data_IF_919159455287
#
_entry.id   IF_919159455287
#
_cell.length_a   1.000
_cell.length_b   1.000
_cell.length_c   1.000
_cell.angle_alpha   90.00
_cell.angle_beta   90.00
_cell.angle_gamma   90.00
#
_symmetry.space_group_name_H-M   'P 1'
#
loop_
_entity.id
_entity.type
_entity.pdbx_description
1 polymer ?
#
# COMPACT_ATOMS: atom_id res chain seq x y z
N UNK A 1 14.36 -9.04 11.85
CA UNK A 1 14.73 -8.40 10.75
C UNK A 1 14.19 -6.98 10.13
N UNK A 2 14.82 -6.38 9.89
CA UNK A 2 14.59 -4.55 9.32
C UNK A 2 14.70 -5.28 7.69
N UNK A 3 13.57 -4.24 7.34
CA UNK A 3 13.28 -4.20 5.94
C UNK A 3 14.38 -2.76 5.29
N UNK A 4 15.12 -3.09 4.28
CA UNK A 4 15.33 -2.40 3.37
C UNK A 4 14.74 -0.78 2.87
N UNK A 5 15.29 0.70 2.92
CA UNK A 5 14.66 1.75 2.88
C UNK A 5 14.06 2.19 1.81
N UNK A 6 14.47 1.34 0.59
CA UNK A 6 13.68 1.12 -0.57
C UNK A 6 11.76 0.12 -0.45
N UNK A 7 11.49 -0.07 0.31
CA UNK A 7 10.72 -0.83 0.87
C UNK A 7 9.81 -0.08 1.83
N UNK A 8 8.21 0.55 0.50
CA UNK A 8 7.75 1.50 1.06
C UNK A 8 5.97 0.88 2.59
N UNK A 9 6.29 -0.39 2.35
CA UNK A 9 4.71 -1.37 2.59
C UNK A 9 5.15 -1.48 3.85
N UNK A 10 4.23 -1.50 4.61
CA UNK A 10 4.04 -2.07 6.09
C UNK A 10 5.00 -1.69 7.34
N UNK A 11 5.72 -0.49 7.04
CA UNK A 11 6.17 0.42 7.37
C UNK A 11 5.70 1.48 8.15
N UNK A 12 6.11 2.03 9.66
CA UNK A 12 5.32 3.34 10.09
C UNK A 12 5.78 4.31 9.13
N UNK A 13 4.41 5.29 9.26
CA UNK A 13 4.93 6.68 8.92
C UNK A 13 5.44 6.62 6.77
N UNK A 14 5.80 5.33 6.60
CA UNK A 14 5.17 5.19 5.08
C UNK A 14 4.06 4.90 4.34
N UNK A 15 3.49 5.79 3.77
CA UNK A 15 2.63 5.72 2.68
C UNK A 15 2.69 5.63 1.03
N UNK A 16 1.70 5.55 0.20
CA UNK A 16 1.51 5.18 -0.95
C UNK A 16 1.88 6.90 -1.58
N UNK A 17 1.51 7.57 -0.23
CA UNK A 17 1.96 9.58 -1.18
C UNK A 17 3.30 9.28 -0.82
N UNK A 18 3.99 8.86 0.65
CA UNK A 18 5.42 9.08 0.75
C UNK A 18 6.71 8.13 -0.67
N UNK A 19 5.92 7.58 -0.82
CA UNK A 19 6.43 5.86 -1.97
C UNK A 19 6.75 7.26 -3.29
N UNK A 20 5.44 7.67 -3.51
CA UNK A 20 5.35 8.50 -4.88
C UNK A 20 6.69 9.76 -4.30
N UNK A 21 6.61 10.28 -3.32
CA UNK A 21 7.28 11.60 -2.99
C UNK A 21 8.79 11.06 -3.65
N UNK A 22 9.42 10.31 -3.12
CA UNK A 22 10.72 9.78 -3.37
C UNK A 22 11.23 9.86 -4.85
N UNK A 23 10.04 9.69 -6.13
CA UNK A 23 10.28 10.29 -6.96
C UNK A 23 10.01 11.48 -7.81
N UNK A 24 9.58 12.54 -7.06
CA UNK A 24 8.54 13.56 -7.43
C UNK A 24 9.77 14.48 -8.15
N UNK A 25 11.41 14.62 -7.94
CA UNK A 25 12.43 15.46 -8.60
C UNK A 25 13.23 14.92 -9.19
N UNK A 26 12.42 13.06 -9.92
CA UNK A 26 13.34 12.54 -11.31
C UNK A 26 12.33 13.32 -12.51
N UNK A 27 13.25 13.19 -13.72
CA UNK A 27 12.60 13.55 -14.55
C UNK A 27 11.83 12.41 -15.67
N UNK A 28 12.42 11.25 -15.12
CA UNK A 28 11.62 10.22 -15.87
C UNK A 28 11.39 9.27 -15.03
N UNK A 29 10.17 8.56 -15.11
CA UNK A 29 9.35 7.34 -14.35
C UNK A 29 8.88 6.24 -14.98
N UNK A 30 9.05 5.29 -14.23
CA UNK A 30 9.18 3.96 -15.29
C UNK A 30 8.26 2.80 -13.71
N UNK A 31 6.81 2.34 -14.12
CA UNK A 31 6.18 2.07 -12.89
C UNK A 31 5.89 0.44 -13.48
N UNK A 32 5.72 -0.91 -12.60
CA UNK A 32 5.91 -1.56 -13.04
C UNK A 32 4.75 -2.66 -12.02
N UNK A 33 4.01 -3.66 -11.83
CA UNK A 33 3.31 -4.23 -11.07
C UNK A 33 2.81 -5.68 -11.36
N UNK A 34 2.91 -6.56 -10.47
CA UNK A 34 3.04 -8.05 -10.71
C UNK A 34 1.73 -8.33 -10.86
N UNK A 35 1.42 -9.32 -11.35
CA UNK A 35 0.05 -9.57 -11.20
C UNK A 35 0.15 -10.63 -10.47
N UNK A 36 -0.88 -10.56 -9.92
CA UNK A 36 -1.74 -11.70 -9.10
C UNK A 36 -0.90 -12.30 -7.60
N UNK A 37 -0.25 -11.31 -7.40
CA UNK A 37 1.13 -11.16 -6.08
C UNK A 37 0.55 -12.19 -5.09
N UNK A 38 -0.02 -11.61 -4.45
CA UNK A 38 -0.57 -12.60 -2.69
C UNK A 38 -0.75 -14.12 -3.48
N UNK A 39 -1.81 -14.10 -4.68
CA UNK A 39 -2.40 -15.20 -5.36
C UNK A 39 -0.72 -16.49 -5.89
N UNK A 40 0.35 -15.87 -6.30
CA UNK A 40 1.75 -16.40 -6.36
C UNK A 40 2.11 -16.89 -5.04
N UNK A 41 2.07 -16.06 -3.85
CA UNK A 41 2.77 -16.77 -2.83
C UNK A 41 2.38 -17.63 -2.50
N UNK A 42 2.72 -19.17 -2.60
CA UNK A 42 2.06 -20.55 -2.54
C UNK A 42 2.24 -20.52 -0.78
N UNK A 43 1.81 -21.33 -0.31
CA UNK A 43 2.64 -22.16 1.25
C UNK A 43 3.88 -23.05 1.01
N UNK A 44 4.20 -23.48 -0.08
CA UNK A 44 5.94 -24.04 -0.30
C UNK A 44 6.68 -23.25 -0.25
N UNK A 45 6.12 -21.79 -0.99
CA UNK A 45 7.44 -20.94 -0.82
C UNK A 45 7.55 -19.27 0.47
N UNK A 46 6.49 -19.58 1.04
CA UNK A 46 6.03 -19.12 2.30
C UNK A 46 6.87 -20.50 3.41
N UNK A 47 6.74 -21.27 3.56
CA UNK A 47 7.27 -22.51 4.49
C UNK A 47 9.01 -22.33 4.32
N UNK A 48 8.99 -22.20 2.79
CA UNK A 48 10.87 -22.18 2.50
C UNK A 48 11.28 -20.67 2.95
N UNK A 49 10.37 -19.84 3.14
CA UNK A 49 11.18 -18.42 3.72
C UNK A 49 10.88 -18.12 4.83
N UNK A 50 10.09 -19.04 6.39
CA UNK A 50 10.49 -19.30 7.58
C UNK A 50 11.32 -20.05 8.01
N UNK A 51 11.90 -20.97 7.02
CA UNK A 51 13.10 -22.12 7.26
C UNK A 51 14.37 -21.05 6.64
N UNK A 52 14.51 -20.44 5.54
CA UNK A 52 15.85 -20.04 4.87
C UNK A 52 15.98 -18.77 5.52
N UNK A 53 15.00 -17.82 5.31
CA UNK A 53 15.28 -16.58 5.88
C UNK A 53 14.81 -16.04 7.69
N UNK A 54 14.22 -16.62 7.72
CA UNK A 54 13.90 -16.30 9.33
C UNK A 54 14.58 -17.35 10.31
N UNK A 55 15.19 -18.82 9.55
CA UNK A 55 16.31 -19.39 10.40
C UNK A 55 15.00 -20.61 11.37
N UNK A 56 13.77 -20.48 10.95
CA UNK A 56 13.14 -21.08 12.26
C UNK A 56 13.47 -22.76 12.13
N UNK A 57 12.90 -23.21 13.18
CA UNK A 57 12.79 -25.11 12.79
C UNK A 57 11.77 -25.28 12.27
N UNK A 58 11.58 -26.70 11.67
CA UNK A 58 10.89 -26.99 10.59
C UNK A 58 9.22 -27.08 11.11
N UNK A 59 9.48 -27.76 12.09
CA UNK A 59 7.85 -27.95 12.55
C UNK A 59 7.35 -26.39 12.95
N UNK A 60 8.08 -25.38 13.65
CA UNK A 60 7.87 -23.71 13.83
C UNK A 60 7.42 -23.56 12.67
N UNK A 61 8.24 -23.30 11.53
CA UNK A 61 8.11 -22.65 9.79
C UNK A 61 6.35 -23.46 9.74
N UNK A 62 6.67 -24.47 10.01
CA UNK A 62 5.04 -25.59 9.43
C UNK A 62 3.56 -24.67 10.56
N UNK A 63 3.92 -24.41 11.59
CA UNK A 63 3.18 -24.05 12.15
C UNK A 63 2.43 -22.60 11.82
N UNK A 64 3.48 -21.48 11.44
CA UNK A 64 3.81 -20.23 11.02
C UNK A 64 2.94 -20.13 9.61
N UNK A 65 3.61 -21.51 8.83
CA UNK A 65 3.00 -21.12 7.52
C UNK A 65 1.55 -21.75 7.12
N UNK A 66 0.85 -22.07 8.36
CA UNK A 66 -0.56 -22.68 8.87
C UNK A 66 -1.41 -21.16 9.09
N UNK A 67 -0.82 -20.60 10.07
CA UNK A 67 -1.44 -19.39 10.74
C UNK A 67 -1.40 -18.04 9.36
N UNK A 68 -0.42 -18.05 8.63
CA UNK A 68 -0.59 -16.65 7.57
C UNK A 68 -1.16 -17.19 6.24
N UNK A 69 -1.57 -18.64 6.01
CA UNK A 69 -2.13 -19.24 4.79
C UNK A 69 -3.85 -19.55 4.78
N UNK A 70 -4.37 -19.35 4.01
CA UNK A 70 -5.49 -19.80 4.00
C UNK A 70 -5.92 -20.52 2.42
N UNK A 71 -6.31 -21.68 2.25
CA UNK A 71 -6.44 -22.35 0.77
C UNK A 71 -4.82 -22.19 0.29
N UNK A 72 -3.94 -22.80 0.88
CA UNK A 72 -2.56 -22.67 0.42
C UNK A 72 -2.40 -21.37 -0.50
N UNK A 73 -2.35 -20.54 -0.31
CA UNK A 73 -2.37 -18.88 -0.66
C UNK A 73 -2.47 -18.02 0.59
N UNK A 74 -1.74 -17.04 0.33
CA UNK A 74 -2.05 -15.52 1.18
C UNK A 74 -3.30 -14.93 1.04
N UNK A 75 -4.15 -14.66 2.07
CA UNK A 75 -5.13 -14.48 1.80
C UNK A 75 -5.55 -12.77 1.92
N UNK A 76 -5.80 -11.83 0.99
CA UNK A 76 -6.29 -10.25 0.47
C UNK A 76 -6.82 -10.06 1.77
N UNK A 77 -6.25 -8.92 2.48
CA UNK A 77 -6.69 -8.35 3.31
C UNK A 77 -6.55 -8.53 5.35
N UNK A 78 -5.52 -9.62 5.29
CA UNK A 78 -4.73 -9.84 6.52
C UNK A 78 -3.61 -9.07 6.57
N UNK A 79 -3.45 -8.27 7.65
CA UNK A 79 -2.75 -7.59 7.89
C UNK A 79 -1.15 -7.95 7.72
N UNK A 80 -0.81 -8.94 8.30
CA UNK A 80 0.35 -9.70 7.89
C UNK A 80 0.67 -10.05 6.76
N UNK A 81 -0.20 -10.27 5.40
CA UNK A 81 0.27 -10.92 4.44
C UNK A 81 0.75 -9.94 3.89
N UNK A 82 0.97 -8.52 3.52
CA UNK A 82 2.24 -7.91 3.23
C UNK A 82 3.91 -8.01 3.34
N UNK A 83 3.73 -8.06 4.11
CA UNK A 83 4.77 -8.55 5.14
C UNK A 83 5.32 -10.05 4.53
N UNK A 84 4.36 -11.08 5.04
CA UNK A 84 4.90 -12.36 4.08
C UNK A 84 5.14 -12.43 2.53
N UNK A 85 4.42 -11.82 2.08
CA UNK A 85 4.45 -12.12 0.65
C UNK A 85 6.25 -11.33 -0.11
N UNK A 86 5.92 -9.96 0.57
CA UNK A 86 7.15 -9.10 0.72
C UNK A 86 8.74 -10.30 1.19
N UNK A 87 8.55 -10.70 2.33
CA UNK A 87 9.49 -11.85 2.60
C UNK A 87 9.67 -13.61 2.21
N UNK A 88 8.54 -13.86 1.73
CA UNK A 88 8.53 -14.67 0.49
C UNK A 88 9.62 -14.20 -1.04
N UNK A 89 9.72 -13.31 -1.30
CA UNK A 89 10.35 -12.67 -2.27
C UNK A 89 11.44 -12.03 -2.10
N UNK A 90 11.96 -11.56 -1.06
CA UNK A 90 12.64 -10.61 -0.59
C UNK A 90 14.23 -10.61 -1.41
N UNK A 91 14.70 -12.04 -1.65
CA UNK A 91 15.91 -12.15 -2.56
C UNK A 91 15.42 -11.79 -4.19
N UNK A 92 14.71 -12.01 -4.32
CA UNK A 92 14.14 -11.58 -5.86
C UNK A 92 14.32 -9.78 -5.84
N UNK A 93 13.51 -9.03 -4.78
CA UNK A 93 13.54 -7.85 -4.64
C UNK A 93 14.83 -7.31 -4.62
N UNK A 94 15.92 -7.90 -3.93
CA UNK A 94 17.28 -7.47 -3.70
C UNK A 94 18.05 -7.92 -5.13
N UNK A 95 17.77 -8.59 -5.92
CA UNK A 95 18.57 -8.59 -7.50
C UNK A 95 18.09 -7.33 -7.95
N UNK A 96 16.42 -7.08 -8.04
CA UNK A 96 15.74 -6.31 -8.65
C UNK A 96 16.20 -4.37 -8.40
N UNK A 97 16.51 -4.39 -7.07
CA UNK A 97 17.20 -3.46 -6.60
C UNK A 97 18.65 -3.15 -6.99
N UNK A 98 19.80 -4.00 -7.37
CA UNK A 98 20.99 -3.90 -7.64
C UNK A 98 20.79 -3.68 -9.38
N UNK A 99 19.31 -4.46 -10.09
CA UNK A 99 19.10 -3.64 -11.42
C UNK A 99 18.96 -2.36 -11.16
N UNK A 100 18.38 -2.20 -10.78
CA UNK A 100 17.73 -0.65 -10.49
C UNK A 100 19.10 0.41 -10.28
N UNK A 101 20.03 0.07 -9.40
CA UNK A 101 21.64 0.98 -9.21
C UNK A 101 22.54 0.76 -10.37
N UNK A 102 22.44 -0.28 -11.25
CA UNK A 102 23.10 -0.33 -12.26
C UNK A 102 22.56 0.42 -13.60
N UNK A 103 21.24 0.92 -13.24
CA UNK A 103 20.43 1.82 -14.55
C UNK A 103 20.87 3.24 -13.85
N UNK A 104 21.06 3.30 -12.90
CA UNK A 104 21.20 4.84 -11.94
C UNK A 104 19.77 5.00 -11.34
N UNK A 105 18.83 4.59 -11.26
CA UNK A 105 17.71 4.67 -10.83
C UNK A 105 17.54 4.36 -9.61
N UNK A 106 16.65 5.66 -8.80
CA UNK A 106 15.85 5.18 -7.65
C UNK A 106 14.46 4.24 -7.76
N UNK A 107 14.97 3.82 -6.87
CA UNK A 107 13.81 2.32 -6.30
C UNK A 107 12.77 2.04 -5.41
N UNK A 108 11.53 2.23 -5.77
CA UNK A 108 10.86 1.71 -4.15
C UNK A 108 9.98 0.93 -4.73
N UNK A 109 9.60 -0.36 -4.00
CA UNK A 109 8.25 -1.12 -3.64
C UNK A 109 7.63 -0.69 -3.26
N UNK A 110 6.32 -0.27 -3.40
CA UNK A 110 5.12 -0.73 -2.45
C UNK A 110 4.05 -1.90 -2.35
N UNK A 111 3.91 -2.77 -2.01
CA UNK A 111 3.20 -4.21 -1.92
C UNK A 111 3.88 -4.56 -3.63
N UNK A 112 2.94 -4.80 -4.10
CA UNK A 112 3.41 -4.85 -5.81
C UNK A 112 3.70 -4.38 -6.68
N UNK A 113 3.35 -2.49 -6.63
CA UNK A 113 4.05 -1.60 -7.36
C UNK A 113 5.42 -1.39 -7.05
N UNK A 114 6.11 -1.46 -8.27
CA UNK A 114 7.51 -1.07 -8.43
C UNK A 114 8.10 0.31 -9.20
N UNK A 115 8.47 1.17 -8.40
CA UNK A 115 8.56 2.41 -9.19
C UNK A 115 10.11 2.61 -9.64
N UNK A 116 10.59 3.47 -10.72
CA UNK A 116 11.62 2.80 -11.09
C UNK A 116 11.88 4.46 -11.60
N UNK A 117 12.97 5.56 -11.05
CA UNK A 117 13.20 6.96 -11.45
C UNK A 117 14.49 7.61 -11.50
N UNK A 118 14.97 8.12 -12.74
CA UNK A 118 16.05 8.72 -12.92
C UNK A 118 15.95 10.59 -13.31
N UNK A 119 16.91 11.02 -13.53
CA UNK A 119 16.96 12.62 -14.37
C UNK A 119 17.42 12.21 -15.11
N UNK A 120 17.84 10.93 -15.87
CA UNK A 120 17.73 10.64 -17.14
C UNK A 120 17.29 10.03 -17.80
N UNK A 121 17.02 9.44 -19.34
CA UNK A 121 16.38 8.43 -19.94
C UNK A 121 16.57 7.25 -19.46
N UNK A 122 15.68 6.54 -18.79
CA UNK A 122 15.67 5.08 -18.84
C UNK A 122 16.10 4.05 -19.52
N UNK A 123 16.99 3.39 -19.57
CA UNK A 123 17.02 2.40 -20.67
C UNK A 123 16.49 1.27 -20.57
N UNK A 124 15.66 0.86 -21.58
CA UNK A 124 14.56 -0.35 -22.18
C UNK A 124 14.83 -1.23 -21.62
N UNK A 125 16.17 -2.33 -21.40
CA UNK A 125 16.64 -3.10 -20.88
C UNK A 125 16.47 -3.07 -19.79
N UNK A 126 16.19 -2.21 -18.39
CA UNK A 126 16.32 -2.07 -17.14
C UNK A 126 14.42 -3.07 -17.10
N UNK A 127 13.63 -2.90 -17.93
CA UNK A 127 12.24 -2.97 -17.90
C UNK A 127 12.69 -5.12 -18.03
N UNK A 128 12.93 -5.63 -19.09
CA UNK A 128 13.39 -6.88 -19.72
C UNK A 128 14.15 -7.03 -18.50
N UNK A 129 15.37 -6.91 -17.92
CA UNK A 129 15.80 -7.40 -16.89
C UNK A 129 15.17 -7.55 -15.72
N UNK A 130 14.42 -6.99 -15.15
CA UNK A 130 13.37 -6.94 -14.06
C UNK A 130 11.76 -7.69 -14.32
N UNK A 131 11.71 -7.94 -16.08
CA UNK A 131 10.70 -9.08 -16.39
C UNK A 131 11.54 -10.76 -16.18
N UNK A 132 12.87 -10.28 -16.17
CA UNK A 132 13.26 -12.00 -16.32
C UNK A 132 13.67 -12.20 -14.82
N UNK A 133 13.83 -11.46 -13.55
CA UNK A 133 13.90 -11.98 -12.59
C UNK A 133 12.17 -12.42 -11.81
N UNK A 134 11.42 -11.19 -12.03
CA UNK A 134 10.21 -11.96 -11.82
C UNK A 134 9.62 -13.56 -12.56
N UNK A 135 10.69 -13.66 -13.64
CA UNK A 135 9.99 -15.11 -14.20
C UNK A 135 10.82 -15.85 -13.84
N UNK A 136 11.91 -15.72 -13.35
CA UNK A 136 12.51 -16.81 -12.95
C UNK A 136 12.81 -16.95 -11.67
N UNK A 137 11.39 -16.13 -10.78
CA UNK A 137 10.53 -16.79 -9.27
C UNK A 137 9.11 -16.95 -9.42
N UNK A 138 8.87 -17.12 -10.59
CA UNK A 138 7.38 -17.61 -10.90
C UNK A 138 6.49 -16.34 -11.15
N UNK A 139 6.93 -15.60 -11.12
CA UNK A 139 5.85 -14.21 -11.06
C UNK A 139 6.09 -13.34 -12.77
N UNK A 140 5.03 -12.75 -12.85
CA UNK A 140 4.82 -11.82 -14.12
C UNK A 140 4.60 -10.57 -13.93
N UNK A 141 5.02 -9.66 -14.81
CA UNK A 141 4.52 -8.00 -14.57
C UNK A 141 2.92 -8.14 -15.34
N UNK A 142 2.00 -6.99 -14.75
CA UNK A 142 1.32 -6.98 -15.34
C UNK A 142 1.32 -5.69 -16.22
N UNK A 143 1.19 -6.15 -18.21
CA UNK A 143 1.65 -5.42 -18.81
C UNK A 143 0.10 -3.46 -19.30
N UNK A 144 -0.70 -3.90 -18.24
CA UNK A 144 -1.99 -2.79 -18.65
C UNK A 144 -1.07 -1.70 -17.13
N UNK A 145 -0.04 -1.95 -16.61
CA UNK A 145 0.36 -1.38 -15.50
C UNK A 145 1.62 -0.69 -15.65
N UNK A 146 2.45 -1.31 -16.88
CA UNK A 146 3.62 -1.12 -17.27
C UNK A 146 3.59 0.37 -18.02
N UNK A 147 4.19 1.84 -17.15
CA UNK A 147 4.24 2.67 -17.91
C UNK A 147 5.45 3.01 -17.87
N UNK A 148 6.06 4.23 -18.86
CA UNK A 148 7.19 4.69 -18.90
C UNK A 148 6.51 6.55 -19.17
N UNK A 149 6.95 7.16 -18.04
CA UNK A 149 6.44 8.45 -18.18
C UNK A 149 8.03 9.84 -18.57
N UNK A 150 7.71 10.47 -19.49
CA UNK A 150 9.29 11.03 -19.92
C UNK A 150 8.73 12.73 -19.42
N UNK A 151 10.27 13.33 -19.56
CA UNK A 151 10.11 14.47 -18.91
C UNK A 151 9.01 15.34 -19.16
N UNK A 152 8.53 16.41 -18.32
CA UNK A 152 7.48 17.28 -18.46
C UNK A 152 6.16 16.54 -18.50
N UNK A 153 6.03 15.61 -19.04
CA UNK A 153 4.93 14.84 -18.65
C UNK A 153 4.28 14.91 -16.99
N UNK A 154 3.04 14.33 -16.84
CA UNK A 154 1.92 14.20 -15.77
C UNK A 154 2.92 12.44 -15.55
N UNK A 155 3.14 12.28 -14.49
CA UNK A 155 3.47 10.62 -13.84
C UNK A 155 2.11 10.27 -12.42
N UNK A 156 2.40 9.06 -12.75
CA UNK A 156 1.31 8.98 -11.41
C UNK A 156 1.92 7.50 -11.00
N UNK A 157 2.10 8.01 -9.81
CA UNK A 157 3.04 6.35 -8.81
C UNK A 157 2.14 6.67 -8.17
N UNK A 158 1.79 5.22 -7.53
CA UNK A 158 1.19 4.86 -6.31
C UNK A 158 -0.48 5.40 -6.18
N UNK A 159 -0.87 5.84 -7.61
CA UNK A 159 -2.08 6.50 -7.61
C UNK A 159 -1.97 8.06 -6.68
N UNK A 160 -0.33 8.57 -6.92
CA UNK A 160 -0.53 10.22 -6.62
C UNK A 160 0.31 10.98 -8.56
N UNK A 161 -0.19 11.62 -8.66
CA UNK A 161 -0.16 12.35 -9.96
C UNK A 161 1.12 13.27 -9.39
N UNK A 162 2.55 13.56 -9.80
CA UNK A 162 4.04 13.92 -9.80
C UNK A 162 3.89 15.00 -11.27
N UNK A 163 4.31 16.23 -11.10
CA UNK A 163 4.26 17.35 -12.00
C UNK A 163 5.28 18.45 -11.72
N UNK A 164 6.10 18.79 -12.23
CA UNK A 164 7.11 19.84 -12.35
C UNK A 164 8.13 20.46 -10.21
N UNK A 165 8.12 18.49 -9.86
CA UNK A 165 8.37 18.26 -8.78
C UNK A 165 7.15 18.45 -7.50
N UNK A 166 6.19 18.39 -7.54
CA UNK A 166 4.73 18.47 -7.22
C UNK A 166 4.56 17.60 -7.15
N UNK A 167 3.34 17.19 -6.00
CA UNK A 167 2.19 16.00 -6.21
C UNK A 167 1.21 16.55 -6.59
N UNK A 168 0.52 15.79 -7.31
CA UNK A 168 -0.74 16.50 -7.44
C UNK A 168 -2.38 15.58 -8.00
N UNK A 169 -3.27 15.99 -7.21
CA UNK A 169 -4.49 14.82 -7.43
C UNK A 169 -4.63 14.83 -8.60
N UNK A 170 -4.93 13.15 -9.26
CA UNK A 170 -5.07 12.89 -10.44
C UNK A 170 -6.67 13.66 -10.65
N UNK A 171 -6.60 13.78 -12.34
CA UNK A 171 -8.93 14.21 -12.97
C UNK A 171 -9.38 13.23 -12.01
N UNK A 172 -9.40 12.13 -12.26
CA UNK A 172 -10.07 11.21 -12.14
C UNK A 172 -10.66 10.91 -10.69
N UNK A 173 -9.33 11.16 -9.81
CA UNK A 173 -10.11 11.21 -8.26
C UNK A 173 -10.50 12.65 -8.45
N UNK A 174 -10.28 13.78 -8.81
CA UNK A 174 -10.87 15.04 -8.73
C UNK A 174 -12.16 15.12 -8.95
N UNK A 175 -12.49 14.32 -10.41
CA UNK A 175 -13.67 13.99 -11.20
C UNK A 175 -14.64 13.51 -9.82
N UNK A 176 -14.15 12.36 -9.25
CA UNK A 176 -15.25 11.18 -8.13
C UNK A 176 -15.18 12.01 -6.97
N UNK A 177 -14.73 13.02 -6.25
CA UNK A 177 -15.04 14.06 -5.07
C UNK A 177 -16.15 14.92 -5.59
N UNK A 178 -15.95 15.32 -6.67
CA UNK A 178 -17.12 16.52 -7.45
C UNK A 178 -18.14 15.75 -7.94
N UNK A 179 -18.46 14.21 -8.11
CA UNK A 179 -19.60 13.57 -8.21
C UNK A 179 -20.41 13.44 -7.00
N UNK A 180 -19.59 12.87 -6.39
CA UNK A 180 -19.79 12.61 -5.17
C UNK A 180 -20.25 14.00 -3.86
N UNK A 181 -19.96 14.82 -3.84
CA UNK A 181 -20.14 16.28 -3.66
C UNK A 181 -21.73 16.80 -4.34
N UNK A 182 -21.64 16.68 -5.43
CA UNK A 182 -23.12 16.95 -6.45
C UNK A 182 -24.09 15.95 -5.74
N UNK A 183 -23.86 14.45 -4.75
CA UNK A 183 -25.05 13.76 -4.49
C UNK A 183 -25.03 14.01 -3.04
N UNK A 184 -23.92 14.59 -2.43
CA UNK A 184 -24.45 15.03 -1.12
C UNK A 184 -25.36 16.25 -0.84
N UNK A 185 -25.26 17.46 -1.92
CA UNK A 185 -26.10 18.44 -2.04
C UNK A 185 -27.38 17.96 -2.71
N UNK A 186 -28.00 17.01 -3.10
CA UNK A 186 -29.17 16.37 -3.32
C UNK A 186 -29.63 15.44 -2.20
N UNK A 187 -29.07 14.33 -1.53
CA UNK A 187 -29.46 13.96 -0.39
C UNK A 187 -29.09 14.10 0.99
N UNK A 188 -28.42 15.00 1.54
CA UNK A 188 -28.01 15.39 2.52
C UNK A 188 -28.00 13.97 3.41
N UNK A 189 -27.59 13.14 3.00
CA UNK A 189 -27.59 11.68 3.77
C UNK A 189 -26.36 11.14 4.31
N UNK A 190 -26.30 11.20 5.48
CA UNK A 190 -24.69 11.69 6.58
C UNK A 190 -23.98 10.61 6.33
N UNK A 191 -24.51 9.31 5.87
CA UNK A 191 -23.12 8.56 4.93
C UNK A 191 -22.55 8.98 4.11
N UNK A 192 -23.18 9.25 3.08
CA UNK A 192 -22.81 10.12 1.87
C UNK A 192 -21.47 11.20 2.40
N UNK A 193 -21.88 12.19 2.87
CA UNK A 193 -21.21 13.19 3.29
C UNK A 193 -19.97 12.80 4.22
N UNK A 194 -19.88 11.59 5.17
CA UNK A 194 -18.81 11.07 5.93
C UNK A 194 -18.07 10.33 4.78
N UNK A 195 -18.60 9.53 3.51
CA UNK A 195 -17.18 9.30 2.50
C UNK A 195 -17.08 10.29 1.80
N UNK A 196 -17.81 11.64 1.61
CA UNK A 196 -17.41 12.72 1.03
C UNK A 196 -15.92 13.15 2.12
N UNK A 197 -16.36 13.58 3.15
CA UNK A 197 -14.99 13.85 4.11
C UNK A 197 -13.96 13.01 4.09
N UNK A 198 -14.15 12.12 4.07
CA UNK A 198 -12.98 10.68 4.03
C UNK A 198 -12.24 10.90 2.87
N UNK A 199 -13.03 11.37 1.44
CA UNK A 199 -12.25 11.70 0.28
C UNK A 199 -11.40 12.40 0.26
N UNK A 200 -12.43 13.98 0.81
CA UNK A 200 -11.12 15.24 0.89
C UNK A 200 -10.04 15.23 1.66
N UNK A 201 -10.66 14.74 2.85
CA UNK A 201 -9.37 14.08 3.81
C UNK A 201 -7.87 13.33 3.15
N UNK A 202 -8.42 12.57 2.25
CA UNK A 202 -7.19 11.81 1.63
C UNK A 202 -6.59 12.85 0.56
N UNK A 203 -7.39 13.41 -0.16
CA UNK A 203 -6.71 14.09 -1.24
C UNK A 203 -6.26 15.39 -0.45
N UNK A 204 -6.28 15.59 0.62
CA UNK A 204 -5.78 17.19 1.01
C UNK A 204 -4.18 16.65 1.56
N UNK A 205 -4.03 14.79 1.73
CA UNK A 205 -2.48 14.78 2.14
C UNK A 205 -1.48 14.97 0.48
N UNK A 206 -1.95 15.18 -0.12
CA UNK A 206 -1.88 15.44 -1.34
C UNK A 206 -1.13 16.78 -1.89
N UNK A 207 -3.20 17.68 -1.86
CA UNK A 207 -2.71 19.16 -2.07
C UNK A 207 -3.58 19.45 -0.89
N UNK A 208 -2.77 20.24 -0.09
CA UNK A 208 -3.39 20.58 1.13
C UNK A 208 -4.64 21.74 0.95
N UNK A 209 -4.75 22.23 0.19
CA UNK A 209 -5.71 23.33 -0.20
C UNK A 209 -6.89 23.21 -0.88
N UNK A 210 -6.68 21.81 -1.57
CA UNK A 210 -7.36 21.53 -2.74
C UNK A 210 -8.95 21.58 -2.10
N UNK A 211 -9.91 22.17 -3.30
CA UNK A 211 -11.45 22.02 -2.93
C UNK A 211 -12.07 23.01 -1.46
N UNK A 212 -11.81 24.39 -1.28
CA UNK A 212 -11.84 24.90 -0.61
C UNK A 212 -13.32 24.82 -0.19
N UNK A 213 -14.31 25.03 -1.31
CA UNK A 213 -16.03 24.65 -0.92
C UNK A 213 -16.08 23.77 -0.57
N UNK A 214 -15.98 22.93 -1.12
CA UNK A 214 -16.12 21.13 -0.22
C UNK A 214 -15.98 21.00 1.49
N UNK A 215 -14.64 21.98 2.25
CA UNK A 215 -14.39 22.08 3.08
C UNK A 215 -15.12 22.99 3.99
N UNK A 216 -15.58 24.43 3.38
CA UNK A 216 -16.35 25.02 4.00
C UNK A 216 -18.49 24.25 4.35
N UNK A 217 -18.58 23.57 3.45
CA UNK A 217 -19.56 22.99 3.40
C UNK A 217 -19.69 21.42 4.19
N UNK A 218 -18.29 21.27 4.44
CA UNK A 218 -18.60 20.02 5.54
C UNK A 218 -18.44 20.20 7.02
N UNK A 219 -17.70 21.47 7.08
CA UNK A 219 -17.56 22.15 8.62
C UNK A 219 -19.46 22.17 8.75
N UNK A 220 -20.00 22.46 8.49
CA UNK A 220 -21.56 22.26 9.12
C UNK A 220 -22.12 21.22 9.51
N UNK A 221 -21.61 20.05 8.81
CA UNK A 221 -21.59 18.60 9.60
C UNK A 221 -20.53 17.79 10.47
N UNK A 222 -19.53 18.66 10.81
CA UNK A 222 -18.86 18.38 11.85
C UNK A 222 -18.80 17.94 12.94
N UNK A 223 -19.89 18.03 13.67
CA UNK A 223 -20.25 17.57 14.95
C UNK A 223 -20.91 16.15 14.54
N UNK A 224 -21.92 16.27 13.85
CA UNK A 224 -22.41 15.17 13.27
C UNK A 224 -21.37 13.82 13.18
N UNK A 225 -20.25 14.26 11.86
CA UNK A 225 -19.77 13.41 11.40
C UNK A 225 -18.50 13.68 13.17
N UNK A 226 -18.02 14.10 13.94
CA UNK A 226 -17.75 13.97 15.54
C UNK A 226 -18.54 12.44 16.21
N UNK A 227 -19.77 12.44 16.17
CA UNK A 227 -20.55 11.79 17.05
C UNK A 227 -20.52 10.48 16.12
N UNK A 228 -20.48 9.84 14.75
CA UNK A 228 -20.81 9.33 14.39
C UNK A 228 -18.94 8.28 14.14
N UNK A 229 -18.41 9.10 14.51
CA UNK A 229 -16.76 8.64 14.91
C UNK A 229 -17.00 7.62 15.83
N UNK A 230 -17.25 8.69 17.29
CA UNK A 230 -17.34 8.30 18.71
C UNK A 230 -18.25 6.86 18.88
N UNK A 231 -19.48 7.21 18.14
CA UNK A 231 -20.52 5.91 18.13
C UNK A 231 -20.07 4.17 17.74
N UNK A 232 -19.24 4.55 16.47
CA UNK A 232 -18.75 3.65 15.80
C UNK A 232 -17.54 2.93 16.92
N UNK A 233 -16.48 3.69 17.68
CA UNK A 233 -15.52 3.17 18.29
C UNK A 233 -15.99 3.17 19.68
N UNK A 234 -17.16 2.94 19.94
CA UNK A 234 -17.78 2.57 21.37
C UNK A 234 -18.43 1.45 20.85
N UNK A 235 -19.07 1.25 19.84
CA UNK A 235 -19.59 -0.13 19.49
C UNK A 235 -18.25 -1.02 19.21
N UNK A 236 -17.20 -1.22 18.70
CA UNK A 236 -16.47 -1.59 18.55
C UNK A 236 -15.60 -2.11 19.69
N UNK A 237 -15.33 -1.26 20.92
CA UNK A 237 -15.43 -1.59 21.93
C UNK A 237 -16.11 -2.31 22.79
N UNK A 238 -17.39 -2.65 22.44
CA UNK A 238 -18.05 -3.44 22.95
C UNK A 238 -18.15 -4.94 22.82
N UNK A 239 -18.00 -4.75 20.78
CA UNK A 239 -17.67 -6.68 20.73
C UNK A 239 -16.83 -7.12 20.96
N UNK A 240 -15.48 -5.96 21.24
CA UNK A 240 -14.46 -6.80 21.96
C UNK A 240 -14.73 -7.36 23.43
N UNK A 241 -15.48 -6.32 24.19
CA UNK A 241 -15.58 -7.24 25.35
C UNK A 241 -16.99 -8.29 25.40
N UNK A 242 -17.39 -8.47 24.24
CA UNK A 242 -18.33 -9.76 24.71
C UNK A 242 -17.91 -10.71 23.99
N UNK A 243 -16.66 -10.67 23.04
CA UNK A 243 -16.06 -11.59 22.25
C UNK A 243 -14.68 -12.38 23.64
N UNK A 244 -14.19 -11.60 24.19
CA UNK A 244 -13.49 -12.53 25.84
C UNK A 244 -14.16 -12.70 26.73
N UNK A 245 -14.93 -13.92 26.58
CA UNK A 245 -15.49 -14.46 28.05
C UNK A 245 -14.78 -15.32 29.28
N UNK A 246 -13.25 -15.07 29.14
CA UNK A 246 -12.24 -15.57 29.92
C UNK A 246 -11.78 -15.04 30.46
N UNK A 247 -11.97 -13.65 31.08
CA UNK A 247 -11.36 -13.16 32.37
C UNK A 247 -11.11 -14.34 33.32
N UNK A 248 -10.37 -15.24 33.11
CA UNK A 248 -9.84 -16.45 34.74
C UNK A 248 -8.88 -15.61 35.69
N UNK A 249 -9.58 -15.26 36.70
CA UNK A 249 -9.02 -14.44 37.75
C UNK A 249 -7.50 -15.09 38.51
N UNK A 250 -6.58 -15.18 37.44
CA UNK A 250 -5.04 -15.69 38.28
C UNK A 250 -4.98 -14.76 39.40
N UNK A 251 -5.47 -15.57 40.84
CA UNK A 251 -4.69 -14.97 42.16
C UNK A 251 -3.49 -15.48 42.11
N UNK A 252 -2.72 -14.84 42.22
CA UNK A 252 -0.98 -15.10 42.21
C UNK A 252 -1.18 -15.07 43.59
N UNK A 253 -1.06 -16.30 44.73
CA UNK A 253 -1.00 -16.34 45.98
C UNK A 253 0.84 -16.17 45.97
N UNK A 254 0.85 -14.63 47.09
CA UNK A 254 1.81 -14.79 47.67
C UNK A 254 2.13 -15.73 48.75
N UNK A 255 3.40 -17.09 48.31
CA UNK A 255 3.98 -17.47 49.62
C UNK A 255 5.37 -17.62 49.13
#
# INVERSE_FOLDING_TARGET
>A
IETPDWVMTGKKHCSYIYNAERHKDNAFVKTMDISQFYDSAQRSHIYKMFVDTFKMSNDIAWLMTKLVTYENKLPTGSPSSQMVVYWTYSHMFDEIYKISQRYQCEFTLYVDDMTFSSRKPINKQLREDVACQLKMNGLKAKPQKDHYYQAGKLKEVTGVGLKDGRKIVLNRKRKQILDQFSKCKKSSNILEIEKLNGMLCALRQIEPDIFPEIANYLKHYEEELKRMVRNRYYRMLRINKKGNPSGANVKISSS
#
